data_IF_269563861108
#
_entry.id   IF_269563861108
#
_cell.length_a   1.000
_cell.length_b   1.000
_cell.length_c   1.000
_cell.angle_alpha   90.00
_cell.angle_beta   90.00
_cell.angle_gamma   90.00
#
_symmetry.space_group_name_H-M   'P 1'
#
loop_
_entity.id
_entity.type
_entity.pdbx_description
1 polymer ?
#
# COMPACT_ATOMS: atom_id res chain seq x y z
N UNK A 1 -36.71 29.53 -15.05
CA UNK A 1 -35.06 29.66 -14.78
C UNK A 1 -33.99 28.50 -14.82
N UNK A 2 -33.06 28.34 -15.72
CA UNK A 2 -32.67 26.70 -16.28
C UNK A 2 -31.69 26.61 -14.85
N UNK A 3 -31.86 26.34 -13.80
CA UNK A 3 -30.38 25.91 -12.70
C UNK A 3 -29.81 24.53 -12.87
N UNK A 4 -30.30 23.82 -14.09
CA UNK A 4 -29.38 22.74 -14.43
C UNK A 4 -28.00 22.55 -13.92
N UNK A 5 -27.81 23.43 -14.71
CA UNK A 5 -25.82 23.69 -14.99
C UNK A 5 -24.97 23.91 -13.58
N UNK A 6 -25.87 24.89 -12.82
CA UNK A 6 -25.59 24.62 -11.74
C UNK A 6 -25.64 23.96 -10.47
N UNK A 7 -26.78 23.05 -10.23
CA UNK A 7 -27.10 22.27 -9.64
C UNK A 7 -25.61 21.14 -10.04
N UNK A 8 -25.43 20.67 -11.62
CA UNK A 8 -24.80 19.60 -11.73
C UNK A 8 -23.16 19.86 -11.32
N UNK A 9 -23.22 21.21 -11.43
CA UNK A 9 -21.06 21.93 -10.72
C UNK A 9 -20.89 21.62 -9.18
N UNK A 10 -22.30 21.66 -8.55
CA UNK A 10 -22.33 21.50 -7.02
C UNK A 10 -22.01 20.28 -7.04
N UNK A 11 -23.05 19.23 -7.22
CA UNK A 11 -23.03 18.17 -7.02
C UNK A 11 -21.49 17.50 -7.61
N UNK A 12 -21.02 18.02 -9.00
CA UNK A 12 -20.00 17.64 -9.11
C UNK A 12 -18.74 17.55 -7.98
N UNK A 13 -18.80 18.86 -7.86
CA UNK A 13 -17.83 19.37 -6.91
C UNK A 13 -17.38 18.43 -5.10
N UNK A 14 -19.02 18.46 -4.48
CA UNK A 14 -19.24 17.57 -3.34
C UNK A 14 -19.05 16.22 -3.91
N UNK A 15 -19.38 15.61 -4.83
CA UNK A 15 -19.14 14.40 -5.24
C UNK A 15 -17.12 14.19 -4.92
N UNK A 16 -16.18 15.09 -5.62
CA UNK A 16 -14.85 15.10 -5.81
C UNK A 16 -13.83 15.01 -4.49
N UNK A 17 -14.71 16.28 -3.59
CA UNK A 17 -14.45 16.28 -2.32
C UNK A 17 -14.81 15.35 -1.16
N UNK A 18 -15.87 14.43 -1.48
CA UNK A 18 -15.88 12.85 -0.73
C UNK A 18 -15.25 12.45 -0.91
N UNK A 19 -14.62 11.81 -2.17
CA UNK A 19 -13.67 10.59 -2.72
C UNK A 19 -12.46 11.49 -2.42
N UNK A 20 -11.99 12.21 -1.99
CA UNK A 20 -10.47 12.96 -1.89
C UNK A 20 -9.94 12.37 -1.08
N UNK A 21 -10.09 11.22 -0.21
CA UNK A 21 -9.34 10.85 1.04
C UNK A 21 -9.51 9.27 0.89
N UNK A 22 -9.82 8.40 -0.15
CA UNK A 22 -10.25 6.75 -0.02
C UNK A 22 -8.71 6.27 -0.12
N UNK A 23 -8.24 5.65 1.42
CA UNK A 23 -7.22 5.03 1.07
C UNK A 23 -7.08 3.55 0.88
N UNK A 24 -5.56 2.79 0.88
CA UNK A 24 -6.36 1.09 0.58
C UNK A 24 -6.78 0.55 1.78
N UNK A 25 -7.23 -0.26 1.79
CA UNK A 25 -8.01 -1.12 3.00
C UNK A 25 -6.64 -1.83 3.59
N UNK A 26 -6.04 -2.42 3.16
CA UNK A 26 -4.83 -3.07 2.83
C UNK A 26 -3.65 -2.13 3.50
N UNK A 27 -2.48 -3.09 4.39
CA UNK A 27 -1.07 -2.33 4.27
C UNK A 27 -0.24 -2.14 3.38
N UNK A 28 0.47 -1.10 3.04
CA UNK A 28 1.64 -1.17 1.68
C UNK A 28 2.07 -2.42 1.63
N UNK A 29 2.79 -3.11 0.69
CA UNK A 29 3.47 -4.13 0.69
C UNK A 29 4.81 -3.99 1.11
N UNK A 30 6.12 -4.75 2.00
CA UNK A 30 7.15 -4.47 1.81
C UNK A 30 7.38 -5.01 1.00
N UNK A 31 9.16 -4.00 0.85
CA UNK A 31 9.85 -3.66 -0.86
C UNK A 31 11.14 -4.52 -0.32
N UNK A 32 11.80 -5.65 -0.73
CA UNK A 32 13.30 -6.05 -0.72
C UNK A 32 13.65 -5.74 -1.90
N UNK A 33 14.95 -4.98 -2.15
CA UNK A 33 15.36 -4.57 -3.54
C UNK A 33 16.19 -5.81 -3.78
N UNK A 34 17.31 -6.18 -2.40
CA UNK A 34 18.06 -7.70 -2.64
C UNK A 34 17.69 -8.74 -2.16
N UNK A 35 16.22 -9.27 -1.91
CA UNK A 35 15.93 -10.38 -1.18
C UNK A 35 14.86 -9.72 -0.17
N UNK A 36 14.03 -10.82 -0.16
CA UNK A 36 12.99 -10.93 1.23
C UNK A 36 12.80 -12.01 1.58
N UNK A 37 12.43 -12.22 3.40
CA UNK A 37 12.11 -13.09 4.00
C UNK A 37 10.90 -12.50 4.89
N UNK A 38 9.68 -13.89 4.26
CA UNK A 38 8.45 -13.85 5.37
C UNK A 38 8.47 -14.67 5.61
N UNK A 39 7.51 -14.61 6.96
CA UNK A 39 7.77 -16.11 8.46
C UNK A 39 6.45 -15.58 8.64
N UNK A 40 5.48 -16.56 9.52
CA UNK A 40 4.86 -16.24 10.65
C UNK A 40 5.80 -15.80 12.50
N UNK A 41 7.30 -15.36 12.26
CA UNK A 41 7.48 -15.54 13.58
C UNK A 41 9.13 -13.95 13.51
N UNK A 42 8.57 -13.32 14.08
CA UNK A 42 9.73 -12.17 13.80
C UNK A 42 10.93 -12.68 13.68
N UNK A 43 11.59 -13.75 14.77
CA UNK A 43 12.79 -13.89 14.76
C UNK A 43 13.16 -14.30 13.41
N UNK A 44 12.55 -15.43 12.90
CA UNK A 44 12.73 -16.50 12.06
C UNK A 44 13.09 -15.53 10.69
N UNK A 45 12.44 -14.36 10.67
CA UNK A 45 12.58 -13.66 9.17
C UNK A 45 13.80 -12.74 9.96
N UNK A 46 13.96 -12.33 11.30
CA UNK A 46 15.30 -11.83 11.49
C UNK A 46 16.60 -12.66 10.94
N UNK A 47 16.61 -13.95 11.42
CA UNK A 47 17.88 -15.05 11.22
C UNK A 47 17.69 -15.37 9.12
N UNK A 48 16.29 -15.13 8.78
CA UNK A 48 16.89 -15.46 7.24
C UNK A 48 17.25 -13.95 6.24
N UNK A 49 17.00 -13.14 6.78
CA UNK A 49 17.26 -11.91 6.30
C UNK A 49 18.88 -11.76 6.82
N UNK A 50 19.40 -11.91 8.03
CA UNK A 50 20.80 -12.22 8.48
C UNK A 50 21.67 -13.20 7.40
N UNK A 51 21.31 -14.40 7.17
CA UNK A 51 21.37 -15.25 6.33
C UNK A 51 21.61 -14.33 4.89
N UNK A 52 20.88 -14.32 4.33
CA UNK A 52 20.45 -13.49 3.18
C UNK A 52 21.97 -12.32 2.82
N UNK A 53 21.78 -11.48 3.82
CA UNK A 53 22.81 -10.04 3.83
C UNK A 53 24.50 -11.23 4.07
N UNK A 54 24.65 -12.54 4.74
CA UNK A 54 25.77 -12.99 4.77
C UNK A 54 26.33 -13.74 3.41
N UNK A 55 25.53 -13.49 2.45
CA UNK A 55 25.39 -14.13 1.34
C UNK A 55 25.02 -15.69 0.77
N UNK A 56 24.13 -15.98 1.73
CA UNK A 56 22.86 -16.79 1.52
C UNK A 56 21.98 -16.91 0.71
N UNK A 57 22.26 -17.81 -0.16
CA UNK A 57 21.01 -17.81 -1.28
C UNK A 57 19.18 -18.11 -0.73
N UNK A 58 18.40 -18.13 -1.62
CA UNK A 58 16.97 -18.38 -1.09
C UNK A 58 16.60 -20.10 0.23
N UNK A 59 17.76 -20.73 0.03
CA UNK A 59 17.17 -22.29 0.48
C UNK A 59 18.48 -22.47 1.77
N UNK A 60 19.68 -20.89 1.64
CA UNK A 60 20.17 -21.42 3.00
C UNK A 60 19.57 -20.76 4.51
#
# INVERSE_FOLDING_TARGET
MNYQPFTRTLIATALVLTFSGVQAASQAPVAGENGMVVTAQHLATHVGVDVLKAGGNAVD
#
